data_IF_726085450835
#
_entry.id   IF_726085450835
#
_cell.length_a   1.000
_cell.length_b   1.000
_cell.length_c   1.000
_cell.angle_alpha   90.00
_cell.angle_beta   90.00
_cell.angle_gamma   90.00
#
_symmetry.space_group_name_H-M   'P 1'
#
loop_
_entity.id
_entity.type
_entity.pdbx_description
1 polymer ?
#
# COMPACT_ATOMS: atom_id res chain seq x y z
N UNK A 1 -15.09 21.37 15.09
CA UNK A 1 -14.38 22.27 14.78
C UNK A 1 -13.87 22.04 13.40
N UNK A 2 -12.94 21.26 13.04
CA UNK A 2 -12.00 21.28 12.35
C UNK A 2 -12.83 20.61 10.98
N UNK A 3 -13.38 19.76 11.24
CA UNK A 3 -14.82 18.97 10.46
C UNK A 3 -15.64 20.03 10.28
N UNK A 4 -15.52 21.06 11.08
CA UNK A 4 -16.70 22.04 10.59
C UNK A 4 -15.84 23.39 9.48
N UNK A 5 -14.31 23.81 9.83
CA UNK A 5 -13.95 24.69 9.10
C UNK A 5 -13.27 24.11 7.59
N UNK A 6 -13.81 22.81 7.57
CA UNK A 6 -12.66 22.39 6.11
C UNK A 6 -13.75 20.99 5.91
N UNK A 7 -14.68 21.52 4.49
CA UNK A 7 -15.37 20.90 3.45
C UNK A 7 -14.40 20.41 2.35
N UNK A 8 -14.29 19.47 2.03
CA UNK A 8 -13.70 18.94 0.55
C UNK A 8 -12.23 19.73 0.26
N UNK A 9 -11.38 19.53 1.62
CA UNK A 9 -10.42 20.47 1.28
C UNK A 9 -10.60 21.43 0.90
N UNK A 10 -11.64 22.10 1.06
CA UNK A 10 -11.64 23.91 1.26
C UNK A 10 -12.37 24.39 2.50
N UNK A 11 -11.10 25.26 3.11
CA UNK A 11 -11.51 26.22 4.41
C UNK A 11 -12.90 26.94 4.25
N UNK A 12 -13.65 26.99 5.09
CA UNK A 12 -15.04 27.92 5.11
C UNK A 12 -14.21 29.13 5.45
N UNK A 13 -13.77 30.04 4.70
CA UNK A 13 -12.74 31.61 4.70
C UNK A 13 -13.73 32.01 6.00
N UNK A 14 -15.00 32.22 6.03
CA UNK A 14 -15.82 33.03 6.74
C UNK A 14 -16.41 32.84 8.45
N UNK A 15 -16.13 31.77 8.46
CA UNK A 15 -15.69 31.05 9.85
C UNK A 15 -14.60 30.87 9.91
N UNK A 16 -13.54 30.61 9.64
CA UNK A 16 -11.92 31.02 9.21
C UNK A 16 -12.02 32.81 10.00
N UNK A 17 -12.73 33.37 9.31
CA UNK A 17 -12.05 34.45 9.83
C UNK A 17 -12.68 35.47 11.08
N UNK A 18 -13.71 34.33 12.00
CA UNK A 18 -14.10 35.28 12.71
C UNK A 18 -13.81 34.65 14.01
N UNK A 19 -12.27 33.14 14.10
CA UNK A 19 -11.59 33.12 15.00
C UNK A 19 -10.64 33.91 14.84
N UNK A 20 -10.48 33.71 16.56
CA UNK A 20 -9.39 34.84 17.87
C UNK A 20 -7.76 34.34 16.36
N UNK A 21 -7.32 35.42 17.18
CA UNK A 21 -5.56 34.91 16.44
C UNK A 21 -5.10 33.93 16.98
N UNK A 22 -5.08 33.69 18.32
CA UNK A 22 -4.77 32.33 18.85
C UNK A 22 -5.38 31.04 17.80
N UNK A 23 -7.08 30.83 18.02
CA UNK A 23 -7.59 30.45 17.55
C UNK A 23 -6.86 29.76 16.10
N UNK A 24 -7.11 31.00 14.83
CA UNK A 24 -6.11 30.90 13.44
C UNK A 24 -5.21 30.11 13.75
N UNK A 25 -4.27 30.57 15.03
CA UNK A 25 -2.76 29.89 14.98
C UNK A 25 -2.57 28.67 15.11
N UNK A 26 -3.32 27.94 16.30
CA UNK A 26 -3.94 26.56 16.49
C UNK A 26 -4.82 25.84 15.01
N UNK A 27 -5.90 26.18 14.74
CA UNK A 27 -6.08 25.63 13.64
C UNK A 27 -5.52 25.43 12.49
N UNK A 28 -4.46 26.27 12.14
CA UNK A 28 -3.49 26.14 11.05
C UNK A 28 -2.16 25.04 11.30
N UNK A 29 -1.88 25.40 12.60
CA UNK A 29 -0.76 23.81 12.81
C UNK A 29 -1.57 22.82 13.28
N UNK A 30 -2.93 22.60 13.59
CA UNK A 30 -3.17 21.57 13.15
C UNK A 30 -3.60 20.86 11.65
N UNK A 31 -3.92 21.85 11.10
CA UNK A 31 -4.50 21.45 9.47
C UNK A 31 -2.91 20.76 8.61
N UNK A 32 -1.94 21.52 9.17
CA UNK A 32 -0.44 21.14 8.78
C UNK A 32 -0.19 19.79 9.32
N UNK A 33 -0.48 19.35 10.96
CA UNK A 33 -0.26 17.86 10.85
C UNK A 33 -1.14 17.26 10.51
N UNK A 34 -2.31 17.59 10.08
CA UNK A 34 -3.22 16.19 9.92
C UNK A 34 -2.78 16.44 8.26
N UNK A 35 -2.53 17.30 7.27
CA UNK A 35 -2.08 17.21 6.26
C UNK A 35 -0.73 16.47 5.72
N UNK A 36 -0.01 16.64 6.77
CA UNK A 36 1.50 15.83 6.98
C UNK A 36 1.27 14.23 7.26
N UNK A 37 0.02 14.22 8.25
CA UNK A 37 -0.43 12.96 8.86
C UNK A 37 -0.98 12.44 7.70
N UNK A 38 -1.71 12.66 6.82
CA UNK A 38 -2.65 11.94 5.46
C UNK A 38 -1.73 11.97 4.26
N UNK A 39 -0.80 12.90 4.37
CA UNK A 39 0.58 12.62 3.12
C UNK A 39 1.88 11.42 3.53
N UNK A 40 1.98 11.09 4.99
CA UNK A 40 2.70 10.48 5.73
C UNK A 40 1.71 8.96 5.45
N UNK A 41 0.09 8.63 5.36
CA UNK A 41 -0.99 8.17 5.20
C UNK A 41 -0.79 7.51 4.15
N UNK A 42 -0.20 8.24 2.94
CA UNK A 42 0.01 6.76 2.03
C UNK A 42 0.57 5.57 2.34
N UNK A 43 -0.29 4.60 2.30
CA UNK A 43 -0.18 3.32 2.59
C UNK A 43 1.66 2.87 2.75
N UNK A 44 1.97 2.54 3.79
CA UNK A 44 3.22 1.50 3.37
C UNK A 44 2.76 0.52 3.16
N UNK A 45 2.56 0.47 1.41
CA UNK A 45 1.83 -0.47 1.08
C UNK A 45 2.89 -2.22 1.63
N UNK A 46 2.35 -3.20 2.74
CA UNK A 46 2.81 -3.31 2.96
C UNK A 46 3.34 -4.88 2.02
N UNK A 47 5.03 -4.58 2.18
CA UNK A 47 5.93 -5.40 1.38
C UNK A 47 5.54 -7.26 1.11
N UNK A 48 4.87 -7.66 2.27
CA UNK A 48 4.87 -8.86 2.01
C UNK A 48 2.94 -8.88 0.98
N UNK A 49 2.14 -8.04 0.97
CA UNK A 49 0.98 -8.11 0.31
C UNK A 49 1.36 -7.83 -1.12
N UNK A 50 2.68 -7.36 -0.88
CA UNK A 50 3.26 -6.07 -2.57
C UNK A 50 3.75 -7.90 -3.04
N UNK A 51 4.75 -8.38 -2.66
CA UNK A 51 5.12 -9.73 -2.68
C UNK A 51 3.94 -11.14 -3.21
N UNK A 52 3.12 -11.13 -2.59
CA UNK A 52 1.73 -11.92 -2.89
C UNK A 52 1.13 -11.62 -4.03
N UNK A 53 0.95 -9.98 -3.67
CA UNK A 53 -0.18 -9.69 -5.57
C UNK A 53 0.96 -9.96 -6.70
N UNK A 54 2.43 -9.63 -6.63
CA UNK A 54 3.65 -10.29 -7.32
C UNK A 54 3.62 -11.54 -8.19
N UNK A 55 3.91 -12.91 -7.12
CA UNK A 55 3.71 -14.14 -7.39
C UNK A 55 2.16 -14.91 -8.07
N UNK A 56 0.93 -14.00 -7.59
CA UNK A 56 -0.21 -14.11 -7.92
C UNK A 56 -0.41 -14.12 -9.51
N UNK A 57 0.12 -12.88 -9.81
CA UNK A 57 0.25 -12.24 -11.12
C UNK A 57 1.73 -13.02 -12.01
N UNK A 58 2.55 -13.56 -11.83
CA UNK A 58 3.62 -14.57 -12.17
C UNK A 58 2.83 -15.94 -12.14
N UNK A 59 1.83 -16.42 -11.69
CA UNK A 59 1.98 -17.60 -11.54
C UNK A 59 0.27 -17.42 -12.64
N UNK A 60 -0.51 -16.33 -13.18
CA UNK A 60 -1.61 -16.06 -13.63
C UNK A 60 -0.92 -16.08 -14.90
N UNK A 61 0.25 -15.51 -15.20
CA UNK A 61 0.69 -15.76 -16.80
C UNK A 61 1.33 -16.78 -16.98
N UNK A 62 1.56 -18.04 -16.12
CA UNK A 62 2.30 -19.37 -16.39
C UNK A 62 0.58 -20.16 -16.47
N UNK A 63 -0.24 -19.87 -15.92
CA UNK A 63 -1.45 -20.70 -16.52
C UNK A 63 -2.26 -20.24 -17.63
N UNK A 64 -1.74 -18.94 -18.24
CA UNK A 64 -2.05 -18.78 -19.49
C UNK A 64 -1.18 -18.98 -20.27
N UNK A 65 -0.11 -20.11 -20.33
CA UNK A 65 0.74 -20.51 -20.42
C UNK A 65 1.66 -19.72 -21.55
N UNK A 66 2.29 -18.54 -20.51
CA UNK A 66 3.65 -17.87 -21.01
C UNK A 66 4.79 -18.68 -20.31
N UNK A 67 5.32 -19.38 -21.05
CA UNK A 67 6.73 -20.32 -20.01
C UNK A 67 7.66 -19.96 -20.50
N UNK A 68 7.91 -18.16 -20.48
CA UNK A 68 9.08 -17.65 -20.66
C UNK A 68 10.10 -17.54 -19.53
N UNK A 69 10.97 -18.32 -19.91
CA UNK A 69 12.48 -18.37 -18.96
C UNK A 69 12.76 -17.54 -17.68
N UNK A 70 12.13 -16.34 -18.29
CA UNK A 70 12.53 -14.76 -17.26
C UNK A 70 11.19 -14.75 -16.06
N UNK A 71 9.90 -14.91 -16.55
CA UNK A 71 9.14 -15.05 -15.97
C UNK A 71 9.03 -16.20 -14.64
N UNK A 72 9.60 -17.59 -15.43
CA UNK A 72 9.97 -18.96 -14.65
C UNK A 72 10.76 -18.66 -13.35
N UNK A 73 11.88 -18.05 -13.95
CA UNK A 73 13.22 -17.14 -13.14
C UNK A 73 12.72 -16.82 -12.01
N UNK A 74 11.62 -15.50 -12.26
CA UNK A 74 11.09 -14.51 -11.36
C UNK A 74 10.38 -15.54 -10.28
N UNK A 75 9.38 -15.91 -10.62
CA UNK A 75 8.66 -16.98 -10.00
C UNK A 75 9.34 -17.61 -8.98
N UNK A 76 10.18 -18.11 -9.41
CA UNK A 76 11.41 -19.11 -8.23
C UNK A 76 11.54 -18.14 -7.02
N UNK A 77 12.57 -17.73 -7.64
CA UNK A 77 12.90 -16.27 -7.08
C UNK A 77 11.75 -15.79 -5.88
N UNK A 78 10.82 -15.27 -6.38
CA UNK A 78 9.80 -14.92 -5.40
C UNK A 78 9.17 -16.16 -4.76
N UNK A 79 8.93 -17.15 -4.68
CA UNK A 79 8.60 -17.94 -3.87
C UNK A 79 9.82 -18.43 -2.95
N UNK A 80 11.24 -18.68 -3.30
CA UNK A 80 11.42 -18.61 -1.49
C UNK A 80 11.76 -17.25 -1.06
N UNK A 81 11.56 -15.97 -1.32
CA UNK A 81 11.43 -15.07 -0.52
C UNK A 81 10.31 -15.30 0.23
N UNK A 82 8.80 -15.57 -0.32
CA UNK A 82 7.73 -15.98 0.52
C UNK A 82 7.88 -16.97 1.47
N UNK A 83 8.31 -18.15 1.36
CA UNK A 83 8.88 -19.15 2.20
C UNK A 83 9.86 -18.69 3.23
N UNK A 84 11.06 -17.87 2.73
CA UNK A 84 11.71 -17.34 3.86
C UNK A 84 11.20 -16.65 4.89
N UNK A 85 9.94 -15.72 4.42
CA UNK A 85 9.00 -14.92 5.46
C UNK A 85 7.93 -15.57 5.73
N UNK A 86 7.36 -16.57 5.38
CA UNK A 86 6.83 -17.57 5.92
C UNK A 86 4.92 -17.44 5.48
N UNK A 87 5.44 -16.91 4.32
CA UNK A 87 3.98 -15.98 3.67
C UNK A 87 3.06 -17.41 2.83
N UNK A 88 3.63 -18.36 2.55
CA UNK A 88 3.10 -19.48 1.76
C UNK A 88 3.40 -20.88 2.45
N UNK A 89 2.49 -21.81 2.65
CA UNK A 89 2.25 -23.30 3.10
C UNK A 89 3.42 -24.48 2.38
N UNK A 90 4.17 -25.24 3.43
CA UNK A 90 4.76 -26.47 2.25
C UNK A 90 4.24 -26.58 1.20
N UNK A 91 3.07 -27.33 1.12
CA UNK A 91 2.17 -27.10 0.57
C UNK A 91 1.83 -26.34 -1.14
N UNK A 92 1.96 -25.42 -0.35
CA UNK A 92 1.61 -24.39 -1.82
C UNK A 92 3.21 -24.06 -2.85
N UNK A 93 4.34 -24.31 -1.97
CA UNK A 93 5.81 -24.26 -2.44
C UNK A 93 6.10 -25.57 -3.38
N UNK A 94 5.23 -26.65 -2.92
CA UNK A 94 5.61 -28.11 -3.49
C UNK A 94 4.63 -27.58 -4.79
N UNK A 95 3.36 -27.27 -4.88
CA UNK A 95 3.00 -27.28 -6.14
C UNK A 95 3.20 -26.01 -7.25
N UNK A 96 4.02 -25.30 -6.46
CA UNK A 96 4.76 -24.01 -7.39
C UNK A 96 5.48 -24.87 -8.23
N UNK A 97 6.76 -25.22 -7.19
CA UNK A 97 7.79 -25.69 -7.69
C UNK A 97 7.79 -27.13 -8.68
N UNK A 98 6.63 -27.76 -8.39
CA UNK A 98 6.09 -29.24 -9.62
C UNK A 98 5.36 -28.55 -10.90
N UNK A 99 4.67 -27.52 -11.16
CA UNK A 99 4.43 -26.80 -12.33
C UNK A 99 5.93 -26.13 -12.93
N UNK A 100 6.60 -25.86 -12.16
CA UNK A 100 7.88 -25.13 -12.70
C UNK A 100 9.40 -25.72 -13.03
N UNK A 101 9.02 -27.42 -12.82
CA UNK A 101 10.43 -29.03 -12.99
C UNK A 101 9.65 -28.88 -14.34
#
# INVERSE_FOLDING_TARGET
>A
MIKTLVYKQNIDQNDFDKLTIDDKKMFKKILAITHLRYHFHDKLEDPLQTLRAENDKLKGELELGNDAPRIIKQLKSLTVDMDSNHLISDNEIRDIITRIL
#
